data_IF_899392693142
#
_entry.id   IF_899392693142
#
_cell.length_a   1.000
_cell.length_b   1.000
_cell.length_c   1.000
_cell.angle_alpha   90.00
_cell.angle_beta   90.00
_cell.angle_gamma   90.00
#
_symmetry.space_group_name_H-M   'P 1'
#
loop_
_entity.id
_entity.type
_entity.pdbx_description
1 polymer ?
#
# COMPACT_ATOMS: atom_id res chain seq x y z
N UNK A 1 -26.15 3.89 -5.09
CA UNK A 1 -25.68 2.95 -3.64
C UNK A 1 -25.67 3.65 -2.24
N UNK A 2 -26.42 3.49 -1.56
CA UNK A 2 -26.07 4.00 -0.34
C UNK A 2 -24.87 3.18 0.62
N UNK A 3 -23.99 4.00 1.13
CA UNK A 3 -23.00 3.58 2.01
C UNK A 3 -23.74 2.71 3.30
N UNK A 4 -23.22 1.12 3.52
CA UNK A 4 -23.51 0.26 4.30
C UNK A 4 -22.61 0.14 5.32
N UNK A 5 -23.03 0.79 6.66
CA UNK A 5 -22.19 1.01 7.63
C UNK A 5 -21.27 -0.16 7.97
N UNK A 6 -22.12 -1.27 7.71
CA UNK A 6 -21.39 -2.77 8.25
C UNK A 6 -20.26 -2.79 6.97
N UNK A 7 -20.53 -2.89 5.68
CA UNK A 7 -19.20 -3.48 4.74
C UNK A 7 -18.23 -2.31 5.10
N UNK A 8 -18.39 -0.56 5.37
CA UNK A 8 -17.68 0.66 5.26
C UNK A 8 -16.96 0.07 6.47
N UNK A 9 -17.48 -0.21 7.98
CA UNK A 9 -16.64 -0.49 8.79
C UNK A 9 -15.73 -1.89 8.40
N UNK A 10 -16.26 -2.64 7.93
CA UNK A 10 -15.48 -4.08 7.90
C UNK A 10 -14.06 -3.68 6.55
N UNK A 11 -14.44 -2.88 5.57
CA UNK A 11 -13.47 -2.61 4.37
C UNK A 11 -12.52 -1.81 5.52
N UNK A 12 -12.46 -0.63 6.70
CA UNK A 12 -11.84 0.27 7.19
C UNK A 12 -10.80 -1.02 8.50
N UNK A 13 -11.70 -1.75 8.81
CA UNK A 13 -10.81 -2.62 9.85
C UNK A 13 -9.89 -3.84 8.82
N UNK A 14 -10.32 -4.50 7.68
CA UNK A 14 -9.63 -4.89 6.67
C UNK A 14 -8.30 -4.33 5.87
N UNK A 15 -8.15 -3.05 5.99
CA UNK A 15 -7.14 -1.91 5.29
C UNK A 15 -6.38 -1.55 6.18
N UNK A 16 -6.95 -1.72 7.99
CA UNK A 16 -5.81 -1.43 8.98
C UNK A 16 -5.04 -2.80 8.86
N UNK A 17 -5.58 -3.74 9.10
CA UNK A 17 -4.63 -5.46 9.00
C UNK A 17 -3.49 -5.23 8.06
N UNK A 18 -4.47 -4.68 6.80
CA UNK A 18 -2.91 -5.06 5.65
C UNK A 18 -2.13 -4.04 5.84
N UNK A 19 -2.40 -2.68 6.45
CA UNK A 19 -1.46 -1.40 6.79
C UNK A 19 -0.30 -2.32 7.99
N UNK A 20 -0.61 -2.94 8.67
CA UNK A 20 0.37 -3.51 9.41
C UNK A 20 0.99 -4.78 9.22
N UNK A 21 0.49 -5.22 7.88
CA UNK A 21 1.94 -6.15 7.76
C UNK A 21 3.00 -5.70 7.15
N UNK A 22 3.07 -4.20 6.42
CA UNK A 22 4.41 -3.40 6.19
C UNK A 22 5.16 -4.05 7.37
N UNK A 23 4.91 -3.35 8.62
CA UNK A 23 5.81 -3.19 9.66
C UNK A 23 5.95 -4.58 10.33
N UNK A 24 5.68 -5.37 10.18
CA UNK A 24 5.33 -7.04 10.05
C UNK A 24 6.58 -7.66 9.71
N UNK A 25 6.57 -6.99 8.00
CA UNK A 25 7.62 -7.82 7.17
C UNK A 25 8.98 -7.11 7.58
N UNK A 26 8.58 -5.88 8.05
CA UNK A 26 10.20 -5.11 8.45
C UNK A 26 10.25 -5.92 9.63
N UNK A 27 9.79 -6.42 10.78
CA UNK A 27 10.56 -7.57 11.37
C UNK A 27 10.36 -8.91 11.47
N UNK A 28 10.28 -9.13 10.49
CA UNK A 28 10.29 -10.87 9.63
C UNK A 28 11.62 -10.75 8.74
N UNK A 29 11.63 -9.86 7.99
CA UNK A 29 13.02 -10.04 7.70
C UNK A 29 14.31 -9.42 8.33
N UNK A 30 13.61 -8.17 9.19
CA UNK A 30 15.09 -7.85 10.29
C UNK A 30 15.35 -8.75 11.35
N UNK A 31 14.30 -9.99 11.45
CA UNK A 31 14.58 -10.85 12.28
C UNK A 31 15.63 -11.87 11.89
N UNK A 32 15.71 -12.20 10.38
CA UNK A 32 16.37 -12.96 9.60
C UNK A 32 17.94 -12.46 9.31
N UNK A 33 18.21 -11.14 9.31
CA UNK A 33 19.31 -11.23 8.94
C UNK A 33 20.17 -10.83 10.02
N UNK A 34 21.49 -10.61 9.90
CA UNK A 34 22.85 -10.40 10.93
C UNK A 34 22.61 -8.85 11.44
N UNK A 35 22.60 -9.09 12.95
CA UNK A 35 22.61 -8.05 13.13
C UNK A 35 22.85 -6.74 13.22
N UNK A 36 24.11 -6.38 12.55
CA UNK A 36 24.84 -5.38 11.74
C UNK A 36 23.89 -4.58 10.38
N UNK A 37 22.93 -5.41 10.57
CA UNK A 37 21.96 -5.26 8.68
C UNK A 37 20.12 -5.17 9.37
N UNK A 38 20.50 -5.35 10.64
CA UNK A 38 18.79 -5.05 11.09
C UNK A 38 18.16 -3.38 10.38
N UNK A 39 18.67 -3.04 11.16
CA UNK A 39 18.26 -1.21 11.31
C UNK A 39 18.29 -1.14 9.48
N UNK A 40 19.20 -1.88 8.68
CA UNK A 40 19.07 -1.27 7.13
C UNK A 40 17.62 -1.80 6.67
N UNK A 41 17.29 -3.36 6.96
CA UNK A 41 16.40 -3.86 6.78
C UNK A 41 14.74 -3.01 7.24
N UNK A 42 14.98 -2.53 8.74
CA UNK A 42 13.81 -2.17 8.93
C UNK A 42 13.51 -0.55 8.23
N UNK A 43 15.10 -0.23 7.81
CA UNK A 43 14.19 1.04 7.52
C UNK A 43 13.95 1.40 5.87
N UNK A 44 14.49 0.31 5.17
CA UNK A 44 14.31 0.10 3.61
C UNK A 44 12.49 -0.35 4.12
N UNK A 45 11.92 -1.05 4.84
CA UNK A 45 10.62 -1.74 4.79
C UNK A 45 9.74 -0.25 5.22
N UNK A 46 10.38 0.79 5.61
CA UNK A 46 9.44 1.67 6.26
C UNK A 46 9.67 2.96 5.07
N UNK A 47 10.74 3.30 4.49
CA UNK A 47 10.90 3.99 3.29
C UNK A 47 9.97 4.10 2.19
N UNK A 48 9.96 2.20 1.72
CA UNK A 48 9.49 1.36 1.12
C UNK A 48 7.67 1.71 1.19
N UNK A 49 6.80 1.78 2.17
CA UNK A 49 6.07 2.11 2.77
C UNK A 49 5.48 3.76 2.51
N UNK A 50 6.11 4.63 2.86
CA UNK A 50 6.59 6.02 2.90
C UNK A 50 6.33 6.54 1.16
N UNK A 51 7.16 5.54 0.24
CA UNK A 51 7.63 5.89 -1.31
C UNK A 51 6.18 5.05 -1.79
N UNK A 52 5.30 4.08 -1.65
CA UNK A 52 4.38 3.47 -2.29
C UNK A 52 3.14 4.34 -1.76
N UNK A 53 3.19 4.81 -0.61
CA UNK A 53 1.82 5.45 -0.27
C UNK A 53 2.11 6.71 -1.42
N UNK A 54 2.87 7.31 -1.65
CA UNK A 54 3.07 9.08 -2.51
C UNK A 54 2.71 8.58 -3.51
N UNK A 55 3.32 7.23 -4.33
CA UNK A 55 3.18 6.58 -6.02
C UNK A 55 1.75 6.44 -5.90
N UNK A 56 1.42 5.94 -5.24
CA UNK A 56 -0.23 4.95 -5.18
C UNK A 56 -1.19 6.05 -5.34
N UNK A 57 -1.13 7.53 -4.38
CA UNK A 57 -1.74 8.74 -4.94
C UNK A 57 -1.85 9.30 -5.82
N UNK A 58 -0.19 9.59 -6.19
CA UNK A 58 0.24 10.48 -7.31
C UNK A 58 -0.50 9.82 -8.65
N UNK A 59 -0.29 9.00 -9.10
CA UNK A 59 -0.56 8.13 -10.51
C UNK A 59 -1.13 6.34 -9.84
N UNK A 60 -1.13 5.93 -9.12
CA UNK A 60 -0.99 4.12 -8.93
C UNK A 60 -2.34 4.01 -9.04
N UNK A 61 -3.44 5.15 -8.22
CA UNK A 61 -4.58 4.40 -8.49
C UNK A 61 -5.20 5.19 -9.33
N UNK A 62 -4.64 6.05 -10.41
CA UNK A 62 -5.15 6.00 -11.41
C UNK A 62 -5.17 5.05 -12.61
N UNK A 63 -3.70 4.47 -12.61
CA UNK A 63 -3.42 3.53 -13.54
C UNK A 63 -3.84 1.83 -13.09
N UNK A 64 -4.43 1.64 -11.92
CA UNK A 64 -5.03 0.41 -11.46
C UNK A 64 -6.76 0.46 -11.85
N UNK A 65 -7.01 1.56 -11.46
CA UNK A 65 -8.94 1.87 -11.18
C UNK A 65 -9.75 2.66 -12.09
N UNK A 66 -8.85 3.50 -12.92
CA UNK A 66 -9.21 4.53 -13.91
C UNK A 66 -8.95 4.39 -15.49
N UNK A 67 -10.28 4.45 -15.95
CA UNK A 67 -10.13 4.19 -17.73
C UNK A 67 -9.58 2.79 -18.36
N UNK A 68 -9.57 2.23 -19.51
CA UNK A 68 -9.55 1.31 -19.71
C UNK A 68 -8.51 1.44 -21.01
N UNK A 69 -6.79 1.45 -20.55
CA UNK A 69 -6.25 1.17 -22.29
C UNK A 69 -6.38 -0.63 -22.81
N UNK A 70 -7.00 -0.86 -23.06
CA UNK A 70 -7.37 -2.28 -23.85
C UNK A 70 -7.26 -3.06 -22.61
N UNK A 71 -7.62 -3.49 -21.17
CA UNK A 71 -7.57 -3.77 -20.30
C UNK A 71 -6.13 -4.36 -19.55
N UNK A 72 -5.26 -3.71 -19.99
CA UNK A 72 -3.63 -3.93 -19.63
C UNK A 72 -4.01 -2.87 -18.22
N UNK A 73 -3.71 -1.29 -18.76
CA UNK A 73 -3.41 -0.32 -18.03
C UNK A 73 -4.68 1.07 -18.05
N UNK A 74 -4.39 1.46 -16.90
CA UNK A 74 -5.87 2.79 -16.77
C UNK A 74 -5.01 3.53 -17.61
N UNK A 75 -5.97 4.90 -17.03
CA UNK A 75 -5.32 6.54 -17.28
C UNK A 75 -4.57 6.89 -16.79
N UNK A 76 -5.07 8.53 -16.54
CA UNK A 76 -4.10 9.43 -15.73
C UNK A 76 -5.51 10.45 -15.63
N UNK A 77 -6.84 10.27 -15.49
CA UNK A 77 -7.38 11.04 -15.31
C UNK A 77 -7.97 11.24 -13.80
N UNK A 78 -7.51 10.53 -12.68
CA UNK A 78 -7.50 10.33 -11.32
C UNK A 78 -6.09 10.11 -10.96
N UNK A 79 -5.33 10.96 -11.56
CA UNK A 79 -3.76 11.33 -11.39
C UNK A 79 -3.91 12.36 -9.92
N UNK A 80 -3.19 11.96 -9.11
CA UNK A 80 -3.28 12.87 -7.52
C UNK A 80 -4.45 12.38 -7.05
N UNK A 81 -5.39 12.23 -7.51
CA UNK A 81 -6.66 11.00 -7.18
C UNK A 81 -7.63 10.87 -7.89
#
# INVERSE_FOLDING_TARGET
>A
MPLDTGDTSFMLVATALVMIMTPGLAFFYGGLVSRKNVLAIMMQSYVSMGVSTILWVAVGYSLCFSGDVGGIIGNLDMAFL
#
